data_IF_121144977103
#
_entry.id   IF_121144977103
#
_cell.length_a   1.000
_cell.length_b   1.000
_cell.length_c   1.000
_cell.angle_alpha   90.00
_cell.angle_beta   90.00
_cell.angle_gamma   90.00
#
_symmetry.space_group_name_H-M   'P 1'
#
loop_
_entity.id
_entity.type
_entity.pdbx_description
1 polymer ?
#
# COMPACT_ATOMS: atom_id res chain seq x y z
N UNK A 1 17.66 35.64 -32.55
CA UNK A 1 16.60 35.15 -32.16
C UNK A 1 16.96 34.40 -30.91
N UNK A 2 16.19 34.24 -29.67
CA UNK A 2 17.25 33.23 -28.40
C UNK A 2 15.97 32.19 -28.96
N UNK A 3 16.72 30.99 -28.84
CA UNK A 3 16.23 30.17 -28.82
C UNK A 3 14.44 29.78 -27.99
N UNK A 4 13.35 29.37 -28.17
CA UNK A 4 12.30 28.81 -27.81
C UNK A 4 12.57 27.97 -26.41
N UNK A 5 12.31 28.11 -25.53
CA UNK A 5 12.35 27.56 -24.34
C UNK A 5 12.41 25.93 -24.52
N UNK A 6 13.70 25.31 -23.57
CA UNK A 6 13.58 23.62 -24.09
C UNK A 6 12.39 23.08 -23.52
N UNK A 7 11.46 22.35 -24.19
CA UNK A 7 10.60 21.76 -24.14
C UNK A 7 10.62 21.11 -22.75
N UNK A 8 9.21 20.65 -22.27
CA UNK A 8 9.58 19.84 -20.68
C UNK A 8 8.62 19.10 -20.89
N UNK A 9 8.94 17.76 -20.54
CA UNK A 9 8.97 16.36 -20.73
C UNK A 9 7.82 16.00 -19.69
N UNK A 10 6.58 15.35 -20.12
CA UNK A 10 6.11 14.45 -18.62
C UNK A 10 6.47 13.25 -18.96
N UNK A 11 6.87 12.75 -18.19
CA UNK A 11 6.99 11.34 -17.52
C UNK A 11 6.77 10.59 -16.48
N UNK A 12 6.04 9.55 -17.12
CA UNK A 12 5.16 8.12 -16.69
C UNK A 12 5.82 6.66 -16.57
N UNK A 13 5.96 6.17 -15.36
CA UNK A 13 7.04 5.00 -15.21
C UNK A 13 5.95 4.06 -14.63
N UNK A 14 6.07 2.66 -15.23
CA UNK A 14 4.83 1.28 -14.91
C UNK A 14 6.03 0.27 -14.28
N UNK A 15 5.31 -0.90 -13.93
CA UNK A 15 5.87 -1.83 -13.61
C UNK A 15 5.34 -2.71 -14.59
N UNK A 16 5.66 -4.04 -14.59
CA UNK A 16 5.26 -5.05 -15.93
C UNK A 16 4.08 -5.54 -15.98
N UNK A 17 2.78 -5.07 -15.04
CA UNK A 17 1.33 -5.34 -14.68
C UNK A 17 0.88 -4.05 -14.52
N UNK A 18 1.63 -2.88 -16.03
CA UNK A 18 0.87 -1.59 -16.27
C UNK A 18 0.32 -0.47 -14.89
N UNK A 19 0.75 -1.29 -13.62
CA UNK A 19 0.86 -0.20 -12.35
C UNK A 19 1.73 1.11 -12.82
N UNK A 20 0.96 2.57 -12.47
CA UNK A 20 1.45 3.47 -12.18
C UNK A 20 2.54 3.93 -11.13
N UNK A 21 3.64 3.63 -11.18
CA UNK A 21 4.53 4.08 -9.81
C UNK A 21 4.74 5.16 -9.89
N UNK A 22 5.34 5.97 -10.54
CA UNK A 22 5.54 7.45 -10.92
C UNK A 22 5.40 8.35 -11.77
N UNK A 23 4.94 9.61 -11.86
CA UNK A 23 5.08 10.29 -12.69
C UNK A 23 6.06 12.14 -12.24
N UNK A 24 7.04 12.29 -13.34
CA UNK A 24 7.59 13.62 -13.25
C UNK A 24 7.63 14.52 -14.38
N UNK A 25 8.18 15.03 -14.15
CA UNK A 25 8.39 16.28 -15.27
C UNK A 25 9.69 16.76 -14.96
N UNK A 26 10.31 16.89 -16.53
CA UNK A 26 11.99 17.28 -16.98
C UNK A 26 12.01 17.72 -18.33
N UNK A 27 13.12 18.94 -18.53
CA UNK A 27 13.95 19.14 -20.08
C UNK A 27 14.60 17.68 -20.32
N UNK A 28 15.31 17.16 -19.34
CA UNK A 28 15.96 16.29 -19.86
C UNK A 28 16.04 14.74 -19.58
N UNK A 29 14.86 14.17 -19.99
CA UNK A 29 13.87 12.81 -19.17
C UNK A 29 15.44 11.66 -19.65
N UNK A 30 16.43 11.59 -20.55
CA UNK A 30 17.08 10.78 -20.40
C UNK A 30 18.04 10.78 -19.27
N UNK A 31 18.25 12.35 -18.63
CA UNK A 31 19.23 12.51 -17.75
C UNK A 31 18.63 12.07 -16.25
N UNK A 32 16.91 12.13 -16.31
CA UNK A 32 15.93 12.22 -14.95
C UNK A 32 16.05 10.18 -14.72
N UNK A 33 16.41 9.54 -16.03
CA UNK A 33 15.82 8.36 -16.14
C UNK A 33 17.32 7.53 -15.60
N UNK A 34 18.60 8.03 -15.74
CA UNK A 34 19.51 7.62 -14.73
C UNK A 34 19.51 7.95 -13.44
N UNK A 35 19.47 9.04 -12.86
CA UNK A 35 19.62 9.49 -12.07
C UNK A 35 18.58 9.02 -10.89
N UNK A 36 17.02 8.46 -11.64
CA UNK A 36 16.40 7.75 -10.74
C UNK A 36 16.70 6.27 -10.50
N UNK A 37 17.33 5.74 -11.54
CA UNK A 37 17.89 4.49 -11.77
C UNK A 37 19.11 4.36 -10.41
N UNK A 38 19.96 5.46 -10.50
CA UNK A 38 20.97 5.52 -9.23
C UNK A 38 20.42 5.64 -7.16
N UNK A 39 19.39 6.55 -7.72
CA UNK A 39 18.51 6.73 -6.38
C UNK A 39 17.41 6.43 -5.82
N UNK A 40 16.54 6.15 -6.66
CA UNK A 40 15.41 5.40 -6.40
C UNK A 40 15.48 3.55 -6.19
N UNK A 41 14.96 3.11 -4.86
CA UNK A 41 14.95 1.89 -4.18
C UNK A 41 13.73 0.97 -5.20
N UNK A 42 13.13 1.34 -5.57
CA UNK A 42 11.82 1.33 -6.60
C UNK A 42 12.18 0.42 -8.17
N UNK A 43 13.11 1.39 -8.75
CA UNK A 43 13.67 1.98 -9.89
C UNK A 43 13.88 0.12 -10.30
N UNK A 44 14.29 -0.50 -9.75
CA UNK A 44 13.74 -2.25 -10.57
C UNK A 44 12.97 -2.67 -11.04
N UNK A 45 11.45 -2.52 -10.57
CA UNK A 45 10.31 -2.48 -10.85
C UNK A 45 9.66 -1.84 -12.30
N UNK A 46 10.10 -0.91 -12.45
CA UNK A 46 10.36 0.26 -14.05
C UNK A 46 10.25 -0.69 -15.02
N UNK A 47 9.26 -0.92 -15.72
CA UNK A 47 9.18 -1.78 -17.07
C UNK A 47 8.75 -0.96 -18.23
N UNK A 48 8.05 -0.69 -18.00
CA UNK A 48 6.95 0.63 -19.33
C UNK A 48 7.83 2.18 -18.89
N UNK A 49 7.97 3.01 -19.89
CA UNK A 49 7.84 4.72 -19.54
C UNK A 49 7.22 5.25 -20.88
N UNK A 50 6.46 5.82 -20.20
CA UNK A 50 6.12 7.05 -21.66
C UNK A 50 6.57 8.47 -21.22
N UNK A 51 6.39 9.56 -22.28
CA UNK A 51 6.78 10.35 -22.50
C UNK A 51 5.87 11.45 -23.11
N UNK A 52 5.26 12.73 -22.71
CA UNK A 52 4.62 13.89 -23.66
C UNK A 52 5.28 15.11 -23.26
N UNK A 53 5.39 15.39 -24.48
CA UNK A 53 6.07 16.56 -24.61
C UNK A 53 5.40 18.22 -24.75
N UNK A 54 5.68 19.00 -23.41
CA UNK A 54 4.50 19.92 -23.38
C UNK A 54 5.82 21.65 -24.24
N UNK A 55 5.23 22.76 -24.35
CA UNK A 55 5.82 23.72 -24.74
C UNK A 55 6.21 24.51 -23.94
N UNK A 56 5.71 24.12 -22.73
CA UNK A 56 6.49 25.31 -21.68
C UNK A 56 6.42 24.20 -20.00
N UNK A 57 7.30 24.51 -19.02
CA UNK A 57 7.25 23.44 -17.85
C UNK A 57 5.98 23.76 -17.26
N UNK A 58 5.49 25.12 -17.31
CA UNK A 58 4.31 25.29 -16.35
C UNK A 58 3.09 24.50 -17.12
N UNK A 59 2.82 24.53 -18.35
CA UNK A 59 1.79 23.36 -18.66
C UNK A 59 2.66 21.69 -18.22
N UNK A 60 3.37 21.25 -18.32
CA UNK A 60 3.73 20.12 -17.74
C UNK A 60 3.56 19.79 -16.52
N UNK A 61 3.66 20.60 -15.97
CA UNK A 61 3.94 20.83 -14.32
C UNK A 61 1.96 20.98 -14.03
N UNK A 62 1.14 21.47 -14.44
CA UNK A 62 0.05 21.27 -14.51
C UNK A 62 -0.68 19.85 -15.41
N UNK A 63 -0.29 19.49 -15.82
CA UNK A 63 -0.18 18.03 -16.46
C UNK A 63 -0.11 16.88 -15.47
N UNK A 64 1.20 17.35 -14.79
CA UNK A 64 2.14 16.43 -13.36
C UNK A 64 0.66 16.31 -12.31
N UNK A 65 0.82 17.50 -11.96
CA UNK A 65 -0.54 17.58 -10.93
C UNK A 65 -2.33 17.07 -11.26
N UNK A 66 -2.16 16.95 -12.50
CA UNK A 66 -3.99 16.29 -12.62
C UNK A 66 -3.27 14.84 -13.13
N UNK A 67 -2.62 14.59 -13.81
CA UNK A 67 -2.18 13.05 -14.13
C UNK A 67 -1.83 12.66 -12.65
N UNK A 68 -1.20 12.57 -11.17
CA UNK A 68 -1.21 12.18 -10.34
C UNK A 68 -2.15 12.23 -9.16
N UNK A 69 -3.20 13.43 -9.47
CA UNK A 69 -4.26 13.51 -8.45
C UNK A 69 -5.76 12.45 -9.03
N UNK A 70 -5.80 12.11 -10.93
CA UNK A 70 -6.14 11.37 -11.05
C UNK A 70 -6.20 9.94 -10.82
N UNK A 71 -4.69 9.74 -11.21
CA UNK A 71 -4.33 7.82 -11.19
C UNK A 71 -3.71 7.58 -10.29
N UNK A 72 -3.17 8.25 -9.63
CA UNK A 72 -2.68 7.91 -7.73
C UNK A 72 -1.31 7.03 -8.00
N UNK A 73 -0.83 7.53 -8.76
CA UNK A 73 0.93 6.73 -8.32
C UNK A 73 1.53 6.53 -7.33
N UNK A 74 2.02 5.30 -7.04
CA UNK A 74 2.29 4.77 -6.11
C UNK A 74 3.90 4.96 -5.45
N UNK A 75 4.59 5.89 -6.28
CA UNK A 75 5.73 6.71 -5.79
C UNK A 75 5.37 8.49 -5.04
N UNK A 76 4.32 8.88 -5.92
CA UNK A 76 4.25 10.11 -5.91
C UNK A 76 3.88 10.96 -4.46
N UNK A 77 4.72 10.89 -3.50
CA UNK A 77 4.64 11.49 -1.84
C UNK A 77 3.83 12.39 -1.81
N UNK A 78 4.24 13.53 -2.22
CA UNK A 78 3.89 14.71 -1.80
C UNK A 78 2.22 15.28 -2.00
N UNK A 79 1.79 14.90 -3.14
CA UNK A 79 0.52 15.14 -3.59
C UNK A 79 -0.69 14.39 -3.83
N UNK A 80 -0.53 13.02 -2.54
CA UNK A 80 -1.64 11.94 -2.11
C UNK A 80 -1.43 12.22 -0.28
N UNK A 81 -0.93 12.96 -0.21
CA UNK A 81 -0.74 13.56 1.51
C UNK A 81 -2.24 14.33 1.53
N UNK A 82 -2.26 14.90 0.61
CA UNK A 82 -3.52 16.20 1.03
C UNK A 82 -5.04 15.64 0.74
N UNK A 83 -5.21 14.26 -0.42
CA UNK A 83 -6.20 13.75 -0.04
C UNK A 83 -6.85 13.37 1.70
N UNK A 84 -5.03 12.45 1.61
CA UNK A 84 -5.95 11.39 3.02
C UNK A 84 -5.77 12.44 4.44
N UNK A 85 -5.02 13.36 4.21
CA UNK A 85 -5.03 14.75 5.73
C UNK A 85 -6.45 14.92 5.46
N UNK A 86 -7.48 15.78 4.15
CA UNK A 86 -8.76 15.56 4.21
C UNK A 86 -9.62 14.63 4.94
N UNK A 87 -9.18 13.27 4.74
CA UNK A 87 -10.23 12.13 5.69
C UNK A 87 -10.30 12.25 7.00
N UNK A 88 -9.35 12.43 7.69
CA UNK A 88 -9.49 12.11 8.89
C UNK A 88 -10.13 13.07 9.56
N UNK A 89 -10.71 12.63 10.85
CA UNK A 89 -11.66 13.39 11.49
C UNK A 89 -10.38 14.32 12.28
N UNK A 90 -10.80 15.32 13.47
CA UNK A 90 -9.95 15.93 13.83
C UNK A 90 -9.60 15.70 15.25
N UNK A 91 -8.51 14.72 15.19
CA UNK A 91 -7.85 14.13 16.24
C UNK A 91 -7.02 15.60 16.74
N UNK A 92 -7.32 15.46 18.19
CA UNK A 92 -6.83 15.81 19.46
C UNK A 92 -5.40 16.55 18.95
N UNK A 93 -4.91 17.15 19.00
CA UNK A 93 -3.19 17.61 18.92
C UNK A 93 -2.68 17.05 20.06
N UNK A 94 -1.54 15.56 19.61
CA UNK A 94 0.00 15.91 20.48
C UNK A 94 0.68 15.46 19.45
N UNK A 95 1.92 16.60 19.50
CA UNK A 95 2.65 15.91 18.16
C UNK A 95 3.93 15.03 18.22
N UNK A 96 3.49 14.53 17.42
CA UNK A 96 4.45 13.32 16.93
C UNK A 96 5.82 14.05 15.76
N UNK A 97 6.93 14.16 16.37
CA UNK A 97 7.96 14.42 15.54
C UNK A 97 9.10 13.58 14.43
N UNK A 98 8.72 13.93 13.19
CA UNK A 98 8.95 12.93 12.52
C UNK A 98 10.75 13.12 12.35
N UNK A 99 11.25 12.18 12.27
CA UNK A 99 12.78 12.15 12.22
C UNK A 99 13.54 11.61 10.74
N UNK A 100 14.12 11.71 9.83
CA UNK A 100 14.61 11.47 8.66
C UNK A 100 15.26 10.07 8.39
N UNK A 101 14.61 9.52 6.97
CA UNK A 101 15.15 8.37 7.00
C UNK A 101 16.80 8.46 6.09
N UNK A 102 17.50 7.35 6.17
CA UNK A 102 18.68 7.35 5.02
C UNK A 102 19.11 5.98 4.75
N UNK A 103 19.44 5.68 3.75
CA UNK A 103 19.30 4.48 3.06
C UNK A 103 20.53 3.44 2.99
N UNK A 104 19.78 1.87 2.87
CA UNK A 104 20.55 0.67 2.38
C UNK A 104 21.94 -0.01 2.64
N UNK A 105 21.82 -0.67 4.05
CA UNK A 105 22.46 -1.97 4.10
C UNK A 105 22.17 -3.08 4.92
N UNK A 106 21.58 -3.99 4.74
CA UNK A 106 20.89 -4.59 5.79
C UNK A 106 20.56 -3.77 6.80
N UNK A 107 20.18 -2.51 6.79
CA UNK A 107 20.37 -1.69 8.11
C UNK A 107 19.63 -2.00 9.31
N UNK A 108 19.34 -3.25 9.43
CA UNK A 108 17.97 -3.11 10.78
C UNK A 108 18.49 -2.89 11.90
N UNK A 109 18.49 -2.33 12.59
CA UNK A 109 19.52 -1.98 14.11
C UNK A 109 18.58 -3.38 14.62
N UNK A 110 19.64 -3.83 15.81
CA UNK A 110 19.78 -5.04 16.29
C UNK A 110 18.40 -5.63 16.96
N UNK A 111 17.80 -4.34 16.82
CA UNK A 111 15.93 -4.87 17.66
C UNK A 111 15.27 -5.23 16.45
N UNK A 112 15.46 -4.35 15.29
CA UNK A 112 14.57 -4.73 14.21
C UNK A 112 14.77 -6.37 13.70
N UNK A 113 16.40 -6.46 13.62
CA UNK A 113 17.02 -8.08 13.97
C UNK A 113 15.82 -8.96 14.26
N UNK A 114 16.05 -8.76 15.76
CA UNK A 114 15.32 -9.67 17.01
C UNK A 114 13.87 -9.64 16.28
N UNK A 115 12.57 -8.87 15.64
CA UNK A 115 11.54 -8.85 16.02
C UNK A 115 11.44 -9.85 14.46
N UNK A 116 12.30 -9.39 13.59
CA UNK A 116 12.02 -10.62 12.30
C UNK A 116 12.57 -11.35 12.27
N UNK A 117 13.42 -11.61 13.50
CA UNK A 117 13.92 -13.96 14.08
C UNK A 117 12.66 -14.16 14.84
N UNK A 118 12.14 -13.19 15.41
CA UNK A 118 10.96 -13.70 16.25
C UNK A 118 9.37 -13.87 15.45
N UNK A 119 8.96 -12.81 14.35
CA UNK A 119 8.04 -12.89 13.74
C UNK A 119 7.97 -14.40 12.90
N UNK A 120 8.70 -14.70 12.45
CA UNK A 120 8.42 -15.87 11.14
C UNK A 120 8.16 -16.82 12.49
N UNK A 121 8.70 -17.33 13.36
CA UNK A 121 8.46 -18.52 14.74
C UNK A 121 7.09 -18.44 14.99
N UNK A 122 6.79 -16.97 14.69
CA UNK A 122 5.14 -16.83 15.89
C UNK A 122 4.23 -17.51 14.58
N UNK A 123 4.82 -17.03 13.35
CA UNK A 123 3.82 -17.19 12.26
C UNK A 123 3.50 -18.41 11.53
N UNK A 124 4.77 -19.12 11.69
CA UNK A 124 4.92 -20.33 11.40
C UNK A 124 3.90 -21.07 12.67
N UNK A 125 3.68 -20.79 13.94
CA UNK A 125 3.24 -21.57 15.07
C UNK A 125 4.54 -22.32 15.82
N UNK A 126 5.28 -22.36 15.46
CA UNK A 126 6.75 -22.63 16.19
C UNK A 126 6.76 -21.97 17.55
N UNK A 127 6.25 -20.85 17.69
CA UNK A 127 6.02 -19.86 18.85
C UNK A 127 4.73 -19.70 19.59
N UNK A 128 3.97 -20.35 20.23
CA UNK A 128 2.06 -20.68 19.81
C UNK A 128 1.88 -19.32 20.26
N UNK A 129 0.82 -19.36 20.01
CA UNK A 129 -0.87 -17.88 20.68
C UNK A 129 -0.67 -18.02 22.28
N UNK A 130 0.07 -17.45 22.90
CA UNK A 130 -0.52 -17.65 24.44
C UNK A 130 0.79 -18.37 25.18
N UNK A 131 1.43 -18.73 24.22
CA UNK A 131 3.23 -19.01 24.56
C UNK A 131 3.80 -18.22 25.19
N UNK A 132 5.34 -18.07 26.45
CA UNK A 132 5.58 -16.94 26.94
C UNK A 132 7.39 -16.45 25.98
N UNK A 133 6.99 -15.64 25.35
CA UNK A 133 8.45 -15.20 24.31
C UNK A 133 9.74 -15.46 25.52
N UNK A 134 10.69 -15.60 25.42
CA UNK A 134 11.95 -15.97 25.77
C UNK A 134 12.32 -14.81 27.07
N UNK A 135 12.45 -14.73 27.88
CA UNK A 135 13.05 -13.84 29.17
C UNK A 135 13.60 -12.85 28.25
N UNK A 136 14.08 -11.42 28.89
CA UNK A 136 14.72 -10.43 28.33
C UNK A 136 16.22 -10.62 28.75
N UNK A 137 16.42 -11.62 29.85
CA UNK A 137 17.67 -11.93 30.03
C UNK A 137 18.32 -12.90 28.80
N UNK A 138 17.35 -13.75 28.52
CA UNK A 138 17.53 -15.11 26.96
C UNK A 138 17.70 -14.33 25.74
N UNK A 139 17.23 -13.42 25.87
CA UNK A 139 17.10 -12.39 24.32
C UNK A 139 18.08 -11.31 24.27
N UNK A 140 18.95 -11.33 25.79
CA UNK A 140 20.21 -10.17 25.86
C UNK A 140 21.23 -11.32 25.32
N UNK A 141 21.50 -12.31 26.10
CA UNK A 141 22.32 -13.31 25.92
C UNK A 141 22.59 -14.17 24.16
N UNK A 142 20.88 -14.28 23.41
CA UNK A 142 20.72 -14.57 22.30
C UNK A 142 21.74 -13.95 21.24
N UNK A 143 20.97 -12.51 20.64
CA UNK A 143 21.32 -11.42 20.33
C UNK A 143 22.07 -10.50 20.69
N UNK A 144 22.99 -10.95 21.83
CA UNK A 144 24.35 -10.52 21.73
C UNK A 144 23.78 -8.71 22.47
N UNK A 145 23.25 -8.05 23.33
CA UNK A 145 23.03 -6.57 22.84
C UNK A 145 22.37 -6.53 24.34
N UNK A 146 22.22 -5.16 24.02
CA UNK A 146 21.54 -4.30 25.57
C UNK A 146 20.03 -4.61 26.34
N UNK A 147 19.77 -4.27 27.37
CA UNK A 147 18.45 -4.23 27.54
C UNK A 147 17.51 -3.41 26.59
N UNK A 148 17.87 -2.32 26.70
CA UNK A 148 17.56 -1.08 26.15
C UNK A 148 16.73 -1.64 24.73
N UNK A 149 18.21 -2.35 23.43
CA UNK A 149 17.45 -2.78 22.41
C UNK A 149 16.40 -4.07 22.50
N UNK A 150 16.88 -4.65 23.27
CA UNK A 150 15.64 -6.02 23.59
C UNK A 150 14.30 -5.51 23.50
N UNK A 151 14.25 -4.18 24.60
CA UNK A 151 12.69 -3.53 24.97
C UNK A 151 12.02 -2.81 23.85
N UNK A 152 13.37 -2.15 22.95
CA UNK A 152 12.68 -1.47 21.82
C UNK A 152 12.12 -3.08 20.66
N UNK A 153 12.87 -4.03 20.12
CA UNK A 153 12.48 -5.07 19.26
C UNK A 153 11.13 -5.64 19.78
N UNK A 154 10.89 -5.77 21.60
CA UNK A 154 9.77 -6.05 22.21
C UNK A 154 8.57 -4.89 21.66
N UNK A 155 8.66 -4.08 21.48
CA UNK A 155 8.32 -3.15 21.31
C UNK A 155 7.67 -2.87 20.08
N UNK A 156 8.63 -3.34 18.84
CA UNK A 156 7.94 -3.62 17.76
C UNK A 156 7.15 -4.36 17.63
N UNK A 157 7.39 -5.79 18.44
CA UNK A 157 6.48 -6.62 18.04
C UNK A 157 5.16 -6.34 18.47
N UNK A 158 4.82 -5.47 19.93
CA UNK A 158 3.76 -5.43 20.38
C UNK A 158 2.67 -4.31 19.63
N UNK A 159 3.54 -3.29 18.76
CA UNK A 159 3.20 -2.57 17.79
C UNK A 159 2.41 -3.21 16.83
N UNK A 160 3.07 -4.41 16.44
CA UNK A 160 2.72 -5.75 15.18
C UNK A 160 1.52 -6.29 15.89
N UNK A 161 1.27 -6.40 16.77
CA UNK A 161 0.31 -7.13 17.74
C UNK A 161 0.71 -8.30 18.06
N UNK A 162 2.15 -9.13 17.42
CA UNK A 162 2.62 -10.50 17.66
C UNK A 162 2.79 -10.96 19.19
N UNK A 163 2.77 -9.32 20.26
CA UNK A 163 3.64 -9.68 21.81
C UNK A 163 2.39 -8.46 22.56
N UNK A 164 1.67 -9.37 23.52
CA UNK A 164 1.57 -8.29 24.89
C UNK A 164 2.40 -8.76 26.13
N UNK A 165 2.52 -7.16 26.72
CA UNK A 165 2.83 -7.51 28.00
C UNK A 165 1.71 -8.05 29.38
N UNK A 166 2.04 -8.80 30.32
CA UNK A 166 1.37 -9.13 31.21
C UNK A 166 2.29 -8.77 32.48
N UNK A 167 1.41 -8.59 33.52
CA UNK A 167 1.86 -8.17 35.02
C UNK A 167 3.02 -9.15 35.27
N UNK A 168 3.86 -8.97 36.01
CA UNK A 168 4.96 -9.52 36.31
C UNK A 168 6.62 -9.61 35.37
N UNK A 169 6.03 -8.28 34.42
CA UNK A 169 7.50 -8.41 33.20
C UNK A 169 7.50 -9.51 32.12
N UNK A 170 6.57 -10.55 32.36
CA UNK A 170 6.29 -10.90 30.96
C UNK A 170 5.82 -10.93 29.99
N UNK A 171 6.34 -11.07 28.79
CA UNK A 171 5.57 -10.78 27.57
C UNK A 171 5.16 -12.29 26.83
N UNK A 172 4.31 -12.54 26.22
CA UNK A 172 3.17 -13.73 25.68
C UNK A 172 3.12 -13.10 24.34
N UNK A 173 3.52 -13.91 23.42
CA UNK A 173 2.80 -14.23 22.28
C UNK A 173 1.50 -14.29 21.89
N UNK A 174 1.29 -12.86 21.02
CA UNK A 174 -0.32 -12.89 20.53
C UNK A 174 -0.33 -13.23 18.99
N UNK A 175 -1.38 -13.55 18.35
CA UNK A 175 -1.43 -13.36 16.76
C UNK A 175 -1.97 -11.98 16.95
N UNK A 176 -1.87 -10.74 16.13
CA UNK A 176 -3.11 -9.62 15.93
C UNK A 176 -4.16 -10.92 15.18
N UNK A 177 -5.36 -10.78 16.01
CA UNK A 177 -6.36 -12.19 15.55
C UNK A 177 -7.15 -11.52 14.47
N UNK A 178 -6.42 -12.11 13.58
CA UNK A 178 -6.39 -12.08 11.77
C UNK A 178 -8.36 -11.40 11.71
N UNK A 179 -8.02 -10.55 11.83
CA UNK A 179 -9.69 -10.21 11.12
C UNK A 179 -10.10 -11.22 10.11
N UNK A 180 -10.87 -12.01 9.74
CA UNK A 180 -11.11 -12.24 9.14
C UNK A 180 -12.37 -11.73 8.79
N UNK A 181 -12.92 -10.98 7.55
CA UNK A 181 -13.49 -10.57 6.99
C UNK A 181 -14.15 -11.13 6.18
N UNK A 182 -14.87 -12.07 6.83
CA UNK A 182 -15.61 -13.00 6.43
C UNK A 182 -17.09 -12.68 6.35
N UNK A 183 -17.68 -13.06 5.52
CA UNK A 183 -18.88 -12.28 5.41
C UNK A 183 -20.41 -11.86 7.10
N UNK A 184 -19.63 -12.62 7.74
CA UNK A 184 -20.38 -12.56 9.23
C UNK A 184 -19.42 -11.24 10.06
N UNK A 185 -18.29 -10.71 9.87
CA UNK A 185 -17.81 -9.97 10.62
C UNK A 185 -18.22 -8.43 10.19
N UNK A 186 -18.76 -7.47 11.27
CA UNK A 186 -19.26 -6.25 11.60
C UNK A 186 -18.33 -5.35 11.12
N UNK A 187 -18.75 -4.50 9.87
CA UNK A 187 -18.07 -3.83 9.63
C UNK A 187 -18.53 -2.30 8.90
N UNK A 188 -17.65 -1.66 9.33
CA UNK A 188 -18.32 0.07 8.93
C UNK A 188 -17.68 0.47 7.77
N UNK A 189 -18.28 0.76 6.26
CA UNK A 189 -18.12 1.11 5.33
C UNK A 189 -18.20 2.90 5.48
N UNK A 190 -17.00 3.68 4.99
CA UNK A 190 -17.80 5.12 4.88
C UNK A 190 -16.71 5.17 3.48
N UNK A 191 -17.83 5.88 2.25
CA UNK A 191 -17.27 6.48 1.63
C UNK A 191 -16.54 7.78 1.56
N UNK A 192 -15.57 7.61 1.46
CA UNK A 192 -14.43 8.60 1.40
C UNK A 192 -14.72 9.79 0.00
N UNK A 193 -14.77 9.47 -0.97
CA UNK A 193 -14.59 10.48 -2.07
C UNK A 193 -15.39 9.41 -3.16
N UNK A 194 -15.97 10.22 -4.09
CA UNK A 194 -16.74 9.39 -5.94
C UNK A 194 -16.23 10.86 -6.52
N UNK A 195 -16.26 10.80 -7.62
CA UNK A 195 -15.14 11.37 -8.90
C UNK A 195 -15.62 10.57 -10.18
N UNK A 196 -15.05 11.05 -11.26
CA UNK A 196 -14.91 10.70 -12.63
C UNK A 196 -13.86 10.65 -12.33
N UNK A 197 -12.75 9.91 -13.28
CA UNK A 197 -11.36 10.00 -13.51
C UNK A 197 -10.83 9.23 -14.60
N UNK A 198 -9.93 10.09 -15.10
CA UNK A 198 -8.84 9.02 -16.22
C UNK A 198 -8.56 8.09 -15.27
N UNK A 199 -8.74 6.36 -15.79
CA UNK A 199 -7.90 5.44 -14.72
C UNK A 199 -6.64 5.29 -15.11
N UNK A 200 -6.05 4.56 -13.72
CA UNK A 200 -4.71 3.99 -14.10
C UNK A 200 -4.59 2.95 -15.18
N UNK A 201 -3.51 3.31 -16.32
CA UNK A 201 -3.23 1.85 -17.15
C UNK A 201 -4.29 0.74 -16.98
N UNK A 202 -3.58 -0.05 -16.10
CA UNK A 202 -4.37 -1.29 -15.51
C UNK A 202 -5.62 -1.55 -15.54
N UNK A 203 -6.21 -0.32 -14.74
CA UNK A 203 -7.49 0.04 -14.78
C UNK A 203 -8.10 -0.32 -16.00
N UNK A 204 -7.82 0.64 -17.24
CA UNK A 204 -8.58 1.34 -18.08
C UNK A 204 -8.28 -0.27 -18.97
N UNK A 205 -7.12 -0.93 -18.99
CA UNK A 205 -7.26 -2.71 -19.72
C UNK A 205 -8.06 -3.81 -19.19
N UNK A 206 -8.41 -3.66 -17.91
CA UNK A 206 -8.92 -3.89 -17.31
C UNK A 206 -10.73 -4.36 -17.28
N UNK A 207 -10.97 -3.16 -17.35
CA UNK A 207 -12.28 -2.60 -18.10
C UNK A 207 -12.59 -2.04 -19.47
N UNK A 208 -11.59 -2.58 -19.84
CA UNK A 208 -11.53 -2.31 -21.98
C UNK A 208 -12.51 -1.20 -22.10
N UNK A 209 -11.55 -0.11 -21.36
CA UNK A 209 -12.36 1.31 -21.70
C UNK A 209 -11.19 2.08 -22.97
N UNK A 210 -11.42 3.03 -23.53
CA UNK A 210 -10.40 3.87 -24.11
C UNK A 210 -9.30 4.35 -23.59
N UNK A 211 -8.66 4.66 -24.40
CA UNK A 211 -7.28 5.24 -23.82
C UNK A 211 -7.95 6.50 -23.47
N UNK A 212 -7.56 7.85 -22.42
CA UNK A 212 -8.06 8.80 -21.81
C UNK A 212 -9.86 8.71 -21.14
N UNK A 213 -10.72 7.54 -21.41
CA UNK A 213 -12.00 7.53 -21.44
C UNK A 213 -12.47 7.72 -19.62
N UNK A 214 -12.76 8.48 -19.42
CA UNK A 214 -13.33 8.47 -17.94
C UNK A 214 -13.98 7.49 -16.99
N UNK A 215 -13.80 7.14 -16.07
CA UNK A 215 -14.67 6.12 -15.39
C UNK A 215 -14.82 6.61 -13.99
N UNK A 216 -15.55 6.00 -13.60
CA UNK A 216 -16.42 6.56 -11.76
C UNK A 216 -15.02 5.61 -11.28
N UNK A 217 -14.67 6.69 -10.26
CA UNK A 217 -13.80 5.93 -9.02
C UNK A 217 -14.56 6.64 -7.66
N UNK A 218 -14.73 5.45 -6.74
CA UNK A 218 -14.90 5.22 -5.36
C UNK A 218 -14.35 4.78 -4.52
N UNK A 219 -13.99 5.81 -3.92
CA UNK A 219 -13.09 5.69 -2.60
C UNK A 219 -13.51 5.27 -1.07
N UNK A 220 -13.16 4.32 -0.56
CA UNK A 220 -14.21 3.54 0.42
C UNK A 220 -13.34 3.25 1.67
N UNK A 221 -13.22 3.92 3.09
CA UNK A 221 -12.49 3.44 3.94
C UNK A 221 -13.08 2.22 4.61
N UNK A 222 -13.05 1.03 4.91
CA UNK A 222 -13.42 -0.05 5.74
C UNK A 222 -12.78 -0.16 6.79
N UNK A 223 -13.65 -0.62 7.95
CA UNK A 223 -13.17 -0.19 9.49
C UNK A 223 -13.90 -1.44 10.58
N UNK A 224 -13.20 -1.73 11.09
CA UNK A 224 -13.80 -3.18 12.45
C UNK A 224 -13.56 -2.81 14.02
N UNK A 225 -14.62 -2.21 14.32
CA UNK A 225 -14.55 -1.97 15.95
C UNK A 225 -13.55 -0.21 15.88
N UNK A 226 -14.00 0.12 14.80
CA UNK A 226 -13.16 1.40 14.67
C UNK A 226 -12.16 1.87 14.26
N UNK A 227 -11.34 0.67 13.37
CA UNK A 227 -10.07 0.62 13.32
C UNK A 227 -9.73 0.15 11.75
N UNK A 228 -9.60 1.30 11.19
CA UNK A 228 -9.22 1.20 9.81
C UNK A 228 -8.25 0.41 9.33
N UNK A 229 -8.81 -0.65 8.58
CA UNK A 229 -8.83 -2.33 8.15
C UNK A 229 -8.20 -2.38 6.52
N UNK A 230 -8.77 -1.51 5.90
CA UNK A 230 -8.95 -1.27 4.43
C UNK A 230 -9.33 -0.13 3.88
N UNK A 231 -8.57 0.19 2.49
CA UNK A 231 -9.04 1.07 1.77
C UNK A 231 -9.61 0.47 0.22
N UNK A 232 -10.39 0.58 -0.11
CA UNK A 232 -10.97 0.01 -1.48
C UNK A 232 -10.89 1.25 -2.67
N UNK A 233 -10.43 1.26 -3.53
CA UNK A 233 -10.99 2.00 -4.66
C UNK A 233 -11.47 1.36 -5.66
N UNK A 234 -12.82 1.72 -5.91
CA UNK A 234 -13.74 0.81 -6.96
C UNK A 234 -13.68 1.81 -8.34
N UNK A 235 -13.63 0.84 -9.40
CA UNK A 235 -13.51 1.90 -11.03
C UNK A 235 -14.79 0.99 -11.25
N UNK A 236 -15.94 2.12 -12.24
CA UNK A 236 -17.07 1.55 -12.62
C UNK A 236 -16.90 2.51 -14.04
N UNK A 237 -17.24 1.64 -15.33
CA UNK A 237 -18.17 2.27 -16.49
C UNK A 237 -18.73 3.23 -16.55
N UNK A 238 -18.72 5.00 -16.72
CA UNK A 238 -19.78 5.48 -16.84
C UNK A 238 -21.28 4.98 -17.40
N UNK A 239 -21.51 4.40 -18.22
CA UNK A 239 -22.53 3.99 -18.86
C UNK A 239 -23.26 2.65 -18.30
N UNK A 240 -22.43 2.14 -17.71
CA UNK A 240 -23.60 0.20 -17.53
C UNK A 240 -23.69 0.51 -16.31
N UNK A 241 -25.17 0.11 -16.36
CA UNK A 241 -26.19 -0.68 -15.89
C UNK A 241 -24.84 -1.95 -14.77
N UNK A 242 -25.32 -1.86 -13.10
CA UNK A 242 -24.73 -3.31 -12.58
C UNK A 242 -25.19 -4.09 -13.43
N UNK A 243 -24.28 -5.05 -13.75
CA UNK A 243 -24.34 -6.28 -14.12
C UNK A 243 -25.03 -7.39 -13.32
N UNK A 244 -24.55 -8.69 -13.32
CA UNK A 244 -24.62 -9.29 -12.50
C UNK A 244 -23.57 -10.31 -12.01
N UNK A 245 -22.49 -9.90 -11.15
CA UNK A 245 -21.53 -10.83 -10.91
C UNK A 245 -21.75 -12.13 -10.83
N UNK A 246 -20.78 -13.00 -11.56
CA UNK A 246 -20.69 -14.38 -11.48
C UNK A 246 -19.29 -15.29 -11.29
N UNK A 247 -18.36 -13.83 -11.42
CA UNK A 247 -16.97 -14.54 -11.11
C UNK A 247 -15.92 -13.53 -10.70
N UNK A 248 -15.19 -13.68 -9.69
CA UNK A 248 -13.96 -12.71 -9.16
C UNK A 248 -13.00 -13.51 -9.27
N UNK A 249 -12.02 -12.43 -9.98
CA UNK A 249 -10.31 -12.85 -10.26
C UNK A 249 -9.89 -11.72 -9.68
N UNK A 250 -8.96 -12.17 -8.53
CA UNK A 250 -7.79 -11.22 -7.71
C UNK A 250 -6.51 -11.67 -7.75
N UNK A 251 -6.12 -10.39 -8.02
CA UNK A 251 -4.95 -10.84 -8.15
C UNK A 251 -3.91 -10.32 -6.79
N UNK A 252 -3.07 -10.47 -5.95
CA UNK A 252 -2.90 -10.37 -4.71
C UNK A 252 -1.31 -10.07 -4.79
N UNK A 253 -0.96 -9.28 -4.25
CA UNK A 253 0.53 -9.01 -4.10
C UNK A 253 0.96 -8.17 -2.65
N UNK A 254 1.99 -8.06 -2.27
CA UNK A 254 2.45 -7.71 -1.52
C UNK A 254 3.92 -6.62 -1.45
N UNK A 255 3.61 -5.40 -0.69
CA UNK A 255 5.01 -4.75 -0.63
C UNK A 255 4.66 -3.68 0.79
N UNK A 256 5.96 -2.62 1.11
CA UNK A 256 6.06 -2.00 1.88
C UNK A 256 4.91 -0.81 1.44
N UNK A 257 4.25 -0.05 2.76
CA UNK A 257 3.48 0.70 2.63
C UNK A 257 3.64 1.80 2.00
N UNK A 258 2.42 3.21 1.41
CA UNK A 258 2.86 4.47 1.19
C UNK A 258 3.01 4.98 2.17
N UNK A 259 3.27 6.57 2.48
CA UNK A 259 3.35 7.05 2.95
C UNK A 259 1.14 7.79 3.45
N UNK A 260 0.58 7.47 2.64
CA UNK A 260 -1.04 7.91 2.06
C UNK A 260 -1.51 6.35 2.97
N UNK A 261 -1.15 4.99 2.68
CA UNK A 261 -1.64 4.56 3.57
C UNK A 261 -1.01 4.03 4.73
N UNK A 262 -0.07 4.44 5.10
CA UNK A 262 0.60 4.52 6.41
C UNK A 262 -0.79 5.76 7.66
N UNK A 263 -1.06 6.72 6.74
CA UNK A 263 -1.64 7.55 7.54
C UNK A 263 -3.38 7.00 7.45
N UNK A 264 -3.65 6.49 6.17
CA UNK A 264 -4.99 6.33 5.90
C UNK A 264 -5.38 5.23 6.86
N UNK A 265 -4.65 3.93 6.95
CA UNK A 265 -4.62 2.61 7.62
C UNK A 265 -4.41 2.95 9.29
N UNK A 266 -3.68 4.02 9.65
CA UNK A 266 -3.05 3.97 10.95
C UNK A 266 -1.94 2.87 10.86
N UNK A 267 -0.83 2.54 9.51
CA UNK A 267 0.23 1.47 9.97
C UNK A 267 0.96 2.13 10.93
N UNK A 268 1.92 1.22 11.82
CA UNK A 268 2.95 0.89 12.01
C UNK A 268 4.12 0.99 10.32
N UNK A 269 5.09 1.57 10.30
CA UNK A 269 6.13 1.68 9.27
C UNK A 269 6.20 0.57 8.86
N UNK A 270 6.84 0.15 9.80
CA UNK A 270 7.34 -1.08 9.45
C UNK A 270 6.12 -2.50 8.45
N UNK A 271 4.96 -2.56 9.18
CA UNK A 271 3.80 -3.19 8.62
C UNK A 271 3.46 -3.08 6.75
N UNK A 272 3.95 -4.62 6.32
CA UNK A 272 3.39 -4.19 4.52
C UNK A 272 2.31 -4.79 4.80
N UNK A 273 1.94 -4.35 3.26
CA UNK A 273 0.65 -3.63 2.54
C UNK A 273 0.30 -5.02 1.93
N UNK A 274 -1.29 -5.38 2.05
CA UNK A 274 -1.44 -6.36 0.85
C UNK A 274 -2.21 -5.58 -0.52
N UNK A 275 -2.04 -5.63 -1.64
CA UNK A 275 -2.32 -5.36 -2.49
C UNK A 275 -3.80 -6.38 -3.43
N UNK A 276 -4.81 -6.39 -3.52
CA UNK A 276 -5.77 -7.26 -4.02
C UNK A 276 -6.37 -6.09 -5.30
N UNK A 277 -6.08 -6.80 -6.46
CA UNK A 277 -6.72 -6.13 -7.66
C UNK A 277 -7.99 -7.18 -8.24
N UNK A 278 -9.29 -7.06 -7.35
CA UNK A 278 -9.99 -7.44 -8.25
C UNK A 278 -10.89 -7.05 -9.44
N UNK A 279 -11.26 -7.93 -10.21
CA UNK A 279 -11.98 -7.81 -11.59
C UNK A 279 -13.19 -9.14 -11.06
N UNK A 280 -13.97 -8.10 -11.26
CA UNK A 280 -15.56 -8.70 -10.92
C UNK A 280 -16.18 -8.66 -12.45
N UNK A 281 -16.32 -10.13 -12.61
CA UNK A 281 -16.99 -10.34 -14.13
C UNK A 281 -18.27 -10.57 -13.93
N UNK A 282 -18.98 -10.68 -15.41
CA UNK A 282 -20.60 -11.43 -15.62
C UNK A 282 -19.75 -12.96 -16.66
N UNK A 283 -21.31 -13.05 -16.13
CA UNK A 283 -21.55 -14.80 -16.82
C UNK A 283 -20.67 -14.88 -18.29
N UNK A 284 -20.51 -13.73 -18.67
CA UNK A 284 -19.95 -13.80 -20.20
C UNK A 284 -18.15 -13.28 -20.16
N UNK A 285 -17.82 -13.06 -18.90
CA UNK A 285 -16.35 -12.62 -18.61
C UNK A 285 -16.57 -11.21 -19.07
N UNK A 286 -17.18 -10.60 -19.14
CA UNK A 286 -16.74 -9.23 -19.32
C UNK A 286 -16.84 -8.68 -17.52
N UNK A 287 -15.73 -7.66 -17.32
CA UNK A 287 -15.07 -6.80 -16.73
C UNK A 287 -16.70 -5.58 -15.98
N UNK A 288 -17.03 -5.81 -14.88
CA UNK A 288 -17.94 -4.92 -14.78
C UNK A 288 -17.46 -3.88 -13.63
N UNK A 289 -16.48 -4.75 -12.70
CA UNK A 289 -15.63 -3.53 -11.95
C UNK A 289 -14.60 -4.17 -11.75
N UNK A 290 -13.77 -2.91 -11.24
CA UNK A 290 -12.62 -3.35 -10.73
C UNK A 290 -12.22 -2.66 -9.63
N UNK A 291 -11.63 -3.17 -8.69
CA UNK A 291 -11.50 -3.08 -7.09
C UNK A 291 -9.70 -3.13 -6.65
N UNK A 292 -9.54 -1.98 -6.24
CA UNK A 292 -8.00 -2.03 -5.76
C UNK A 292 -7.96 -2.40 -4.20
N UNK A 293 -8.00 -3.00 -3.49
CA UNK A 293 -8.40 -3.18 -2.00
C UNK A 293 -6.64 -3.01 -1.63
N UNK A 294 -6.46 -2.25 -1.08
CA UNK A 294 -5.32 -2.11 -0.23
C UNK A 294 -5.71 -2.35 2.17
N UNK A 295 -5.03 -3.55 2.63
CA UNK A 295 -5.00 -4.49 3.67
C UNK A 295 -3.67 -4.37 4.21
N UNK A 296 -4.12 -4.11 5.41
CA UNK A 296 -2.89 -4.22 6.47
C UNK A 296 -2.17 -5.81 6.76
N UNK A 297 -0.77 -6.23 6.24
CA UNK A 297 -0.50 -7.93 6.20
C UNK A 297 -0.30 -8.69 7.68
N UNK A 298 -1.06 -7.68 8.61
CA UNK A 298 -0.77 -8.26 10.25
C UNK A 298 -2.23 -7.95 10.30
N UNK A 299 -3.24 -7.72 9.85
CA UNK A 299 -4.39 -7.61 10.45
C UNK A 299 -5.49 -8.46 9.34
N UNK A 300 -5.15 -8.32 8.52
CA UNK A 300 -5.89 -9.32 7.40
C UNK A 300 -5.43 -10.71 6.83
N UNK A 301 -6.05 -11.28 6.75
CA UNK A 301 -6.05 -12.69 6.14
C UNK A 301 -6.73 -13.14 4.91
N UNK A 302 -6.41 -13.46 3.90
CA UNK A 302 -7.46 -13.94 2.65
C UNK A 302 -7.27 -15.26 2.29
N UNK A 303 -8.60 -16.20 2.56
CA UNK A 303 -8.63 -17.60 2.78
C UNK A 303 -9.18 -17.67 1.16
N UNK A 304 -8.74 -18.97 0.83
CA UNK A 304 -9.41 -19.48 -0.52
C UNK A 304 -9.55 -20.34 -0.32
N UNK A 305 -11.03 -21.39 -1.05
CA UNK A 305 -11.08 -23.02 -0.41
C UNK A 305 -11.11 -23.26 -2.72
N UNK A 306 -9.82 -23.63 -2.88
CA UNK A 306 -10.45 -24.68 -4.58
C UNK A 306 -10.75 -25.79 -4.09
N UNK A 307 -11.76 -26.05 -4.72
CA UNK A 307 -12.12 -27.80 -4.87
C UNK A 307 -11.41 -28.28 -5.77
N UNK A 308 -10.48 -29.74 -5.36
CA UNK A 308 -9.97 -30.68 -5.88
C UNK A 308 -10.38 -31.95 -6.17
N UNK A 309 -10.55 -32.07 -7.49
CA UNK A 309 -11.48 -33.53 -8.20
C UNK A 309 -10.43 -34.84 -7.58
N UNK A 310 -10.78 -35.21 -6.68
CA UNK A 310 -9.84 -36.71 -6.51
C UNK A 310 -9.93 -37.07 -7.80
N UNK A 311 -8.31 -37.75 -7.72
CA UNK A 311 -8.38 -38.81 -9.52
C UNK A 311 -8.63 -39.96 -9.03
#
# INVERSE_FOLDING_TARGET
MPEPPERTALYRLYDVDDRLLYVGISGAPKMRMKAHAADKPWWPEVATRDFEWFDTREQAAEAEVEAIRQQQPLHNHTHNISAVLALLPAVRDEPLRPQPAAVSKDSRNVAQRMAAEIRPLIMAGDMPVGSRIPSTQHLITQFRTSNVTIQRGLRILKDEGFAVGRSGSAVYVTSPAPQHLDDETQHVETEISSAEVTPPRRVARALAVGEGEPVQRQETLVQVDGRPIRTVSTYRRLQDALGVPAELLDQVSVRPPTTAEVLALQLPEEVPVMNVFRQVLDDDGQVLEVQSLIEPGNLCIRQYRTPIDPQ
#
